data_IF_165055706830
#
_entry.id   IF_165055706830
#
_cell.length_a   1.000
_cell.length_b   1.000
_cell.length_c   1.000
_cell.angle_alpha   90.00
_cell.angle_beta   90.00
_cell.angle_gamma   90.00
#
_symmetry.space_group_name_H-M   'P 1'
#
loop_
_entity.id
_entity.type
_entity.pdbx_description
1 polymer ?
#
# COMPACT_ATOMS: atom_id res chain seq x y z
N UNK A 1 -19.56 30.10 -7.43
CA UNK A 1 -19.66 29.46 -6.02
C UNK A 1 -18.56 28.29 -6.24
N UNK A 2 -17.18 28.38 -6.03
CA UNK A 2 -16.29 27.54 -5.69
C UNK A 2 -15.99 26.83 -4.68
N UNK A 3 -16.74 25.05 -5.01
CA UNK A 3 -16.64 24.39 -3.93
C UNK A 3 -14.89 24.14 -3.71
N UNK A 4 -14.12 24.19 -2.85
CA UNK A 4 -13.01 23.93 -2.09
C UNK A 4 -12.98 22.20 -1.99
N UNK A 5 -12.10 21.29 -3.04
CA UNK A 5 -11.79 20.42 -2.79
C UNK A 5 -10.83 20.44 -1.73
N UNK A 6 -10.54 19.63 -0.39
CA UNK A 6 -10.25 19.53 0.55
C UNK A 6 -8.61 18.81 -0.15
N UNK A 7 -7.77 19.57 -0.22
CA UNK A 7 -6.14 19.29 -1.18
C UNK A 7 -5.75 18.35 0.39
N UNK A 8 -6.15 17.01 0.23
CA UNK A 8 -5.22 15.97 1.22
C UNK A 8 -3.73 16.61 2.06
N UNK A 9 -3.86 16.91 3.19
CA UNK A 9 -2.38 17.41 3.61
C UNK A 9 -2.06 16.55 3.91
N UNK A 10 -1.57 14.96 3.92
CA UNK A 10 -1.07 14.21 4.50
C UNK A 10 0.16 13.51 4.32
N UNK A 11 0.97 14.12 3.89
CA UNK A 11 2.28 13.66 4.20
C UNK A 11 2.88 13.62 5.22
N UNK A 12 2.38 14.10 6.79
CA UNK A 12 2.64 13.92 7.57
C UNK A 12 3.83 12.60 8.27
N UNK A 13 4.88 12.60 8.34
CA UNK A 13 5.68 11.72 8.66
C UNK A 13 5.55 11.41 9.74
N UNK A 14 5.00 10.07 10.36
CA UNK A 14 4.52 9.50 11.33
C UNK A 14 5.39 8.62 11.74
N UNK A 15 5.56 9.23 12.86
CA UNK A 15 7.18 8.40 14.06
C UNK A 15 6.47 7.36 14.78
N UNK A 16 6.84 6.21 14.63
CA UNK A 16 6.19 5.12 15.70
C UNK A 16 7.74 4.15 16.33
N UNK A 17 7.19 4.36 17.42
CA UNK A 17 8.18 3.57 18.20
C UNK A 17 8.05 1.74 17.97
N UNK A 18 9.08 0.95 17.86
CA UNK A 18 8.47 -0.74 18.10
C UNK A 18 9.41 -0.52 18.99
N UNK A 19 9.47 -2.13 19.86
CA UNK A 19 10.36 -2.77 20.75
C UNK A 19 10.51 -4.08 19.92
N UNK A 20 12.02 -4.11 19.43
CA UNK A 20 12.64 -5.22 18.98
C UNK A 20 12.91 -6.35 19.74
N UNK A 21 13.17 -7.82 19.80
CA UNK A 21 14.51 -8.56 20.39
C UNK A 21 16.06 -7.93 19.50
N UNK A 22 16.69 -8.68 21.00
CA UNK A 22 18.57 -8.53 20.41
C UNK A 22 18.25 -9.28 19.09
N UNK A 23 18.13 -10.27 19.14
CA UNK A 23 17.81 -11.07 17.98
C UNK A 23 17.62 -10.41 16.57
N UNK A 24 16.27 -9.89 16.33
CA UNK A 24 15.71 -8.83 15.65
C UNK A 24 16.55 -7.47 14.98
N UNK A 25 17.36 -6.55 16.35
CA UNK A 25 17.98 -5.81 15.99
C UNK A 25 19.09 -6.12 15.09
N UNK A 26 20.14 -7.09 15.71
CA UNK A 26 21.34 -7.96 14.97
C UNK A 26 20.80 -7.97 13.64
N UNK A 27 19.60 -8.56 13.06
CA UNK A 27 19.21 -8.79 11.74
C UNK A 27 19.13 -7.56 10.94
N UNK A 28 18.54 -6.80 11.66
CA UNK A 28 18.49 -5.83 10.81
C UNK A 28 19.70 -4.40 10.89
N UNK A 29 21.22 -4.94 12.11
CA UNK A 29 22.47 -4.22 11.56
C UNK A 29 22.85 -5.39 10.80
N UNK A 30 22.39 -6.61 10.27
CA UNK A 30 23.23 -7.06 9.38
C UNK A 30 23.07 -6.94 7.78
N UNK A 31 21.71 -6.64 7.45
CA UNK A 31 20.68 -6.35 6.45
C UNK A 31 21.11 -4.77 5.78
N UNK A 32 21.71 -3.56 6.60
CA UNK A 32 21.91 -2.40 6.82
C UNK A 32 23.39 -2.47 6.23
N UNK A 33 24.17 -3.51 7.04
CA UNK A 33 25.79 -3.29 6.90
C UNK A 33 25.50 -4.11 5.26
N UNK A 34 24.89 -4.67 4.92
CA UNK A 34 24.96 -5.21 3.53
C UNK A 34 24.49 -4.33 2.41
N UNK A 35 23.68 -3.28 2.91
CA UNK A 35 23.00 -2.18 1.88
C UNK A 35 24.06 -1.34 1.67
N UNK A 36 25.15 -0.92 2.65
CA UNK A 36 25.57 0.12 2.91
C UNK A 36 26.97 -0.55 1.88
N UNK A 37 27.21 -1.78 1.91
CA UNK A 37 28.33 -2.11 1.34
C UNK A 37 28.08 -2.06 -0.31
N UNK A 38 26.86 -2.58 -0.72
CA UNK A 38 26.12 -2.79 -1.85
C UNK A 38 26.27 -1.46 -2.55
N UNK A 39 25.53 0.17 -1.50
CA UNK A 39 25.43 0.87 -2.33
C UNK A 39 26.40 1.96 -2.23
N UNK A 40 27.81 1.36 -1.63
CA UNK A 40 29.31 1.84 -0.86
C UNK A 40 28.71 3.88 -0.14
N UNK A 41 27.54 3.65 0.16
CA UNK A 41 27.16 4.73 0.83
C UNK A 41 26.63 4.75 2.24
N UNK A 42 26.09 5.30 3.31
CA UNK A 42 25.17 5.13 4.22
C UNK A 42 24.09 5.13 4.33
N UNK A 43 23.41 4.51 5.39
CA UNK A 43 22.30 4.04 5.11
C UNK A 43 21.16 4.15 6.42
N UNK A 44 20.53 4.83 6.26
CA UNK A 44 19.28 4.88 7.96
C UNK A 44 19.42 4.07 8.41
N UNK A 45 18.88 3.77 9.47
CA UNK A 45 17.47 1.90 9.73
C UNK A 45 16.45 2.13 9.25
N UNK A 46 16.26 3.59 9.24
CA UNK A 46 14.74 4.14 8.87
C UNK A 46 14.13 3.56 7.39
N UNK A 47 15.45 3.27 6.28
CA UNK A 47 15.74 2.97 5.34
C UNK A 47 15.30 1.81 5.26
N UNK A 48 16.28 0.82 6.08
CA UNK A 48 16.45 -0.62 5.66
C UNK A 48 14.95 -1.35 6.14
N UNK A 49 13.93 -0.41 7.27
CA UNK A 49 12.57 -0.88 7.70
C UNK A 49 11.70 -0.57 6.48
N UNK A 50 11.70 0.67 6.12
CA UNK A 50 10.48 1.03 5.20
C UNK A 50 11.05 -0.09 3.58
N UNK A 51 12.35 -0.40 3.46
CA UNK A 51 12.58 -1.34 2.63
C UNK A 51 11.91 -2.60 2.34
N UNK A 52 12.10 -3.40 4.04
CA UNK A 52 11.67 -4.70 3.98
C UNK A 52 9.69 -4.07 4.34
N UNK A 53 9.36 -3.43 4.63
CA UNK A 53 7.87 -2.81 4.91
C UNK A 53 7.40 -3.26 3.31
N UNK A 54 7.89 -2.07 2.65
CA UNK A 54 7.37 -2.20 1.40
C UNK A 54 7.16 -3.28 1.01
N UNK A 55 8.64 -4.07 1.02
CA UNK A 55 8.23 -5.57 0.21
C UNK A 55 7.57 -6.53 1.09
N UNK A 56 7.26 -6.23 1.76
CA UNK A 56 5.95 -7.04 2.27
C UNK A 56 4.59 -6.90 2.11
N UNK A 57 4.03 -5.51 2.12
CA UNK A 57 3.24 -4.73 1.57
C UNK A 57 2.79 -5.06 -0.29
N UNK A 58 3.91 -4.92 -0.76
CA UNK A 58 3.98 -5.59 -1.76
C UNK A 58 3.58 -6.55 -2.61
N UNK A 59 4.30 -7.55 -1.57
CA UNK A 59 3.70 -8.69 -1.44
C UNK A 59 2.26 -9.59 -1.10
N UNK A 60 1.82 -8.52 -0.61
CA UNK A 60 0.49 -9.15 0.73
C UNK A 60 -0.48 -8.47 0.17
N UNK A 61 -0.17 -7.03 -0.67
CA UNK A 61 -1.19 -6.70 -1.23
C UNK A 61 -1.51 -6.64 -2.64
N UNK A 62 -1.07 -7.30 -3.51
CA UNK A 62 -0.89 -7.69 -4.90
C UNK A 62 -2.13 -8.77 -4.99
N UNK A 63 -2.82 -9.72 -3.51
CA UNK A 63 -3.61 -10.14 -4.07
C UNK A 63 -4.88 -10.02 -3.03
N UNK A 64 -4.77 -8.49 -2.69
CA UNK A 64 -5.76 -8.20 -2.02
C UNK A 64 -6.56 -7.27 -2.74
N UNK A 65 -5.80 -6.50 -3.42
CA UNK A 65 -6.29 -5.14 -4.49
C UNK A 65 -6.91 -5.41 -5.68
N UNK A 66 -6.62 -6.43 -5.95
CA UNK A 66 -6.81 -6.56 -7.51
C UNK A 66 -8.00 -7.91 -7.50
N UNK A 67 -8.35 -8.49 -6.50
CA UNK A 67 -9.55 -8.83 -6.21
C UNK A 67 -10.73 -8.52 -6.11
N UNK A 68 -10.81 -7.12 -5.48
CA UNK A 68 -11.72 -6.57 -4.62
C UNK A 68 -12.24 -5.87 -5.57
N UNK A 69 -11.23 -5.14 -6.01
CA UNK A 69 -11.65 -3.99 -7.57
C UNK A 69 -12.25 -4.65 -8.60
N UNK A 70 -11.56 -5.89 -9.04
CA UNK A 70 -12.51 -7.07 -10.20
C UNK A 70 -13.75 -7.40 -9.98
N UNK A 71 -13.70 -7.59 -8.72
CA UNK A 71 -14.95 -7.75 -7.81
C UNK A 71 -16.06 -6.38 -8.33
N UNK A 72 -15.91 -5.52 -7.53
CA UNK A 72 -16.52 -4.29 -7.17
C UNK A 72 -17.00 -4.44 -9.27
N UNK A 73 -15.76 -4.06 -10.26
CA UNK A 73 -16.35 -3.56 -11.65
C UNK A 73 -16.99 -4.68 -12.19
N UNK A 74 -16.88 -6.22 -11.93
CA UNK A 74 -18.00 -7.24 -12.49
C UNK A 74 -19.14 -6.93 -12.04
N UNK A 75 -19.60 -6.16 -10.37
CA UNK A 75 -20.76 -5.93 -9.96
C UNK A 75 -21.21 -5.01 -10.90
N UNK A 76 -20.32 -3.79 -10.77
CA UNK A 76 -21.47 -2.37 -11.63
C UNK A 76 -21.74 -3.18 -13.10
N UNK A 77 -20.40 -3.47 -13.44
CA UNK A 77 -21.27 -4.05 -14.88
C UNK A 77 -22.27 -4.87 -14.95
N UNK A 78 -22.33 -5.93 -14.06
CA UNK A 78 -23.98 -6.81 -13.74
C UNK A 78 -25.31 -5.86 -13.38
N UNK A 79 -24.70 -4.72 -12.37
CA UNK A 79 -26.34 -3.58 -12.45
C UNK A 79 -26.60 -3.12 -13.21
N UNK A 80 -25.09 -2.38 -14.17
CA UNK A 80 -25.39 -1.41 -15.53
C UNK A 80 -26.54 -2.36 -16.19
N UNK A 81 -25.95 -3.68 -16.85
CA UNK A 81 -27.07 -4.72 -17.50
C UNK A 81 -28.48 -4.94 -17.03
N UNK A 82 -28.65 -5.44 -15.78
CA UNK A 82 -29.81 -5.44 -15.10
C UNK A 82 -30.44 -4.08 -15.36
N UNK A 83 -30.34 -3.35 -15.08
CA UNK A 83 -30.79 -1.50 -15.14
C UNK A 83 -31.22 -1.46 -16.51
N UNK A 84 -30.44 -1.58 -17.41
CA UNK A 84 -30.59 -1.51 -18.30
C UNK A 84 -31.82 -2.60 -19.37
N UNK A 85 -31.99 -4.27 -19.10
CA UNK A 85 -33.25 -4.57 -19.06
C UNK A 85 -34.62 -4.50 -17.92
N UNK A 86 -34.29 -3.35 -16.71
CA UNK A 86 -35.30 -3.34 -16.70
C UNK A 86 -35.68 -1.97 -17.04
N UNK A 87 -35.08 -1.10 -17.71
CA UNK A 87 -35.68 -0.41 -19.07
C UNK A 87 -36.37 -0.66 -19.62
N UNK A 88 -35.72 -1.53 -20.16
CA UNK A 88 -36.07 -2.33 -21.87
C UNK A 88 -37.88 -2.96 -21.51
N UNK A 89 -37.82 -3.16 -20.09
CA UNK A 89 -39.27 -4.14 -20.14
C UNK A 89 -40.06 -3.17 -19.50
N UNK A 90 -39.59 -1.50 -19.00
CA UNK A 90 -41.05 -0.57 -18.06
C UNK A 90 -41.64 0.15 -20.00
N UNK A 91 -40.52 0.39 -20.25
CA UNK A 91 -40.83 0.83 -21.81
C UNK A 91 -42.23 0.28 -22.52
#
# INVERSE_FOLDING_TARGET
MFTEVPVKDDSKSQVVSVRLSAEQLEFLNRLKAEMEGDLEAEVSMATVVRRILSRYISKHQQHRGDDRLRRLEALEQRVAILEAKWEDRHE
#
